data_IF_247550454426
#
_entry.id   IF_247550454426
#
_cell.length_a   1.000
_cell.length_b   1.000
_cell.length_c   1.000
_cell.angle_alpha   90.00
_cell.angle_beta   90.00
_cell.angle_gamma   90.00
#
_symmetry.space_group_name_H-M   'P 1'
#
loop_
_entity.id
_entity.type
_entity.pdbx_description
1 polymer ?
#
# COMPACT_ATOMS: atom_id res chain seq x y z
N UNK A 1 -8.42 72.67 -35.63
CA UNK A 1 -8.98 71.46 -36.09
C UNK A 1 -8.05 70.60 -36.90
N UNK A 2 -6.97 69.89 -37.30
CA UNK A 2 -6.20 68.85 -37.73
C UNK A 2 -4.86 68.71 -37.28
N UNK A 3 -5.24 68.61 -36.20
CA UNK A 3 -3.89 67.71 -35.10
C UNK A 3 -4.26 65.83 -34.44
N UNK A 4 -5.37 65.74 -34.64
CA UNK A 4 -5.71 64.21 -34.27
C UNK A 4 -5.87 63.50 -35.66
N UNK A 5 -5.70 63.85 -36.61
CA UNK A 5 -5.49 63.00 -37.75
C UNK A 5 -4.33 61.81 -38.13
N UNK A 6 -3.21 62.38 -37.62
CA UNK A 6 -2.08 61.91 -37.87
C UNK A 6 -1.45 60.88 -36.93
N UNK A 7 -2.28 60.15 -35.31
CA UNK A 7 -1.56 59.91 -34.71
C UNK A 7 -2.12 58.02 -34.75
N UNK A 8 -1.41 57.52 -36.11
CA UNK A 8 -1.48 56.15 -36.24
C UNK A 8 -0.09 55.34 -35.11
N UNK A 9 0.67 55.66 -34.46
CA UNK A 9 1.39 55.09 -33.29
C UNK A 9 1.38 55.26 -31.84
N UNK A 10 0.39 55.33 -31.61
CA UNK A 10 0.31 54.85 -30.15
C UNK A 10 0.32 53.27 -29.98
N UNK A 11 1.05 53.03 -28.99
CA UNK A 11 1.01 51.92 -28.62
C UNK A 11 -0.17 50.92 -28.18
N UNK A 12 -0.57 49.95 -27.85
CA UNK A 12 -1.73 49.78 -27.16
C UNK A 12 -1.90 49.93 -26.02
N UNK A 13 -2.78 50.42 -25.47
CA UNK A 13 -2.81 50.69 -23.82
C UNK A 13 -3.86 49.81 -23.84
N UNK A 14 -2.98 49.02 -22.88
CA UNK A 14 -3.91 47.75 -21.72
C UNK A 14 -4.78 48.35 -20.30
N UNK A 15 -5.59 47.92 -20.31
CA UNK A 15 -6.50 47.97 -19.00
C UNK A 15 -5.59 46.75 -18.12
N UNK A 16 -5.35 47.43 -16.87
CA UNK A 16 -4.99 46.13 -15.74
C UNK A 16 -5.50 44.45 -15.52
N UNK A 17 -6.80 44.71 -16.01
CA UNK A 17 -7.18 43.25 -16.16
C UNK A 17 -7.50 42.62 -17.34
N UNK A 18 -7.27 43.32 -18.83
CA UNK A 18 -6.92 42.68 -19.69
C UNK A 18 -4.90 42.06 -19.79
N UNK A 19 -4.19 43.31 -19.37
CA UNK A 19 -3.15 42.45 -19.15
C UNK A 19 -2.93 41.57 -18.53
N UNK A 20 -3.21 41.08 -17.06
CA UNK A 20 -3.40 40.43 -16.26
C UNK A 20 -4.30 39.07 -16.87
N UNK A 21 -5.61 39.13 -17.34
CA UNK A 21 -5.78 38.11 -18.56
C UNK A 21 -5.40 37.29 -19.52
N UNK A 22 -4.51 38.59 -19.91
CA UNK A 22 -3.03 37.86 -21.29
C UNK A 22 -2.12 37.41 -20.53
N UNK A 23 -2.14 37.47 -19.64
CA UNK A 23 -0.56 36.96 -18.64
C UNK A 23 -0.99 35.34 -17.96
N UNK A 24 -2.38 35.24 -17.76
CA UNK A 24 -3.34 33.96 -17.14
C UNK A 24 -3.10 33.26 -18.69
N UNK A 25 -3.94 33.61 -19.24
CA UNK A 25 -3.88 32.71 -21.10
C UNK A 25 -2.76 32.74 -21.85
N UNK A 26 -1.27 33.08 -21.76
CA UNK A 26 -0.33 32.86 -21.42
C UNK A 26 0.45 31.54 -21.02
N UNK A 27 0.72 32.04 -19.61
CA UNK A 27 0.67 30.83 -18.27
C UNK A 27 -0.33 29.19 -18.87
N UNK A 28 -0.99 29.42 -19.00
CA UNK A 28 -2.33 28.46 -19.01
C UNK A 28 -1.71 27.85 -20.39
N UNK A 29 -1.52 28.25 -21.58
CA UNK A 29 -1.18 27.57 -22.83
C UNK A 29 0.61 27.48 -22.85
N UNK A 30 1.25 27.00 -21.86
CA UNK A 30 2.34 26.72 -21.81
C UNK A 30 2.14 25.26 -21.43
N UNK A 31 2.54 24.34 -22.37
CA UNK A 31 2.41 22.73 -22.01
C UNK A 31 3.31 22.39 -21.03
N UNK A 32 4.38 22.91 -20.60
CA UNK A 32 4.94 22.66 -19.38
C UNK A 32 4.11 23.05 -18.26
N UNK A 33 3.94 24.45 -18.05
CA UNK A 33 3.17 25.03 -16.98
C UNK A 33 1.81 24.66 -16.80
N UNK A 34 1.30 23.91 -17.32
CA UNK A 34 -0.11 23.07 -17.31
C UNK A 34 0.47 21.60 -16.28
N UNK A 35 1.57 21.08 -16.68
CA UNK A 35 1.73 19.72 -15.61
C UNK A 35 2.66 19.77 -15.30
N UNK A 36 3.27 20.98 -14.46
CA UNK A 36 4.47 21.11 -13.51
C UNK A 36 4.36 20.14 -12.46
N UNK A 37 6.07 19.76 -12.01
CA UNK A 37 6.26 19.27 -10.85
C UNK A 37 6.85 20.72 -10.02
N UNK A 38 6.99 20.99 -8.60
CA UNK A 38 7.48 22.03 -8.18
C UNK A 38 7.75 21.71 -6.82
N UNK A 39 9.24 21.50 -6.41
CA UNK A 39 9.70 21.13 -5.09
C UNK A 39 10.10 22.37 -3.99
N UNK A 40 9.74 21.90 -3.01
CA UNK A 40 10.03 23.29 -2.09
C UNK A 40 9.25 23.05 -0.86
N UNK A 41 10.36 23.72 0.70
CA UNK A 41 9.78 23.90 1.84
C UNK A 41 8.35 24.58 1.78
N UNK A 42 7.33 23.95 2.50
CA UNK A 42 5.84 24.21 2.58
C UNK A 42 6.30 25.08 4.13
N UNK A 43 5.75 26.52 3.41
CA UNK A 43 5.41 27.66 4.88
C UNK A 43 3.86 27.85 4.77
N UNK A 44 3.53 28.51 5.75
CA UNK A 44 1.89 29.08 5.62
C UNK A 44 0.69 28.47 5.69
N UNK A 45 0.58 26.99 6.19
CA UNK A 45 -0.22 26.26 5.63
C UNK A 45 -1.24 26.78 6.45
N UNK A 46 -2.43 27.10 5.70
CA UNK A 46 -3.79 27.15 6.45
C UNK A 46 -5.08 26.43 5.72
N UNK A 47 -5.63 26.09 6.33
CA UNK A 47 -7.38 25.84 6.11
C UNK A 47 -8.00 25.55 6.58
N UNK A 48 -9.23 26.58 5.71
CA UNK A 48 -10.41 26.64 6.29
C UNK A 48 -11.23 26.58 6.43
N UNK A 49 -12.47 26.33 6.76
CA UNK A 49 -13.63 25.99 7.22
C UNK A 49 -14.47 25.66 5.96
N UNK A 50 -13.96 25.91 4.75
CA UNK A 50 -14.51 26.11 3.32
C UNK A 50 -13.15 24.28 2.45
N UNK A 51 -12.36 23.56 3.22
CA UNK A 51 -11.81 22.59 3.46
C UNK A 51 -10.75 22.62 2.03
N UNK A 52 -10.49 23.77 1.87
CA UNK A 52 -9.33 24.06 0.84
C UNK A 52 -8.21 24.45 1.53
N UNK A 53 -7.04 23.91 0.71
CA UNK A 53 -5.97 23.76 1.51
C UNK A 53 -4.65 24.79 0.94
N UNK A 54 -4.44 26.05 1.52
CA UNK A 54 -3.16 26.96 0.92
C UNK A 54 -1.52 26.83 1.88
N UNK A 55 -0.80 26.79 1.18
CA UNK A 55 0.07 26.95 1.55
C UNK A 55 1.52 27.86 0.67
N UNK A 56 2.32 27.91 1.42
CA UNK A 56 3.86 28.37 -0.02
C UNK A 56 4.77 27.66 0.09
N UNK A 57 5.23 27.14 -0.25
CA UNK A 57 6.24 26.57 -1.33
C UNK A 57 7.74 27.80 -1.05
N UNK A 58 8.64 27.73 -0.51
CA UNK A 58 9.84 28.39 -0.94
C UNK A 58 11.10 27.30 -1.08
N UNK A 59 11.78 28.33 -1.53
CA UNK A 59 13.55 27.80 -1.49
C UNK A 59 14.17 28.73 -0.89
N UNK A 60 15.53 29.01 -1.08
CA UNK A 60 16.46 29.63 -0.80
C UNK A 60 16.47 31.11 -1.59
N UNK A 61 16.10 31.27 -2.35
CA UNK A 61 15.43 32.32 -3.61
C UNK A 61 14.25 33.47 -3.89
N UNK A 62 13.22 32.22 -4.09
CA UNK A 62 11.60 32.33 -4.46
C UNK A 62 11.00 32.31 -3.38
N UNK A 63 9.19 32.28 -3.48
CA UNK A 63 8.40 31.45 -3.21
C UNK A 63 7.07 31.24 -4.37
N UNK A 64 6.17 30.42 -3.42
CA UNK A 64 5.42 30.24 -4.85
C UNK A 64 3.83 29.77 -3.83
N UNK A 65 2.77 30.61 -3.62
CA UNK A 65 1.55 30.13 -3.22
C UNK A 65 1.19 29.01 -4.06
N UNK A 66 0.78 28.48 -3.26
CA UNK A 66 -0.01 26.76 -3.69
C UNK A 66 -1.64 26.87 -3.14
N UNK A 67 -2.22 26.60 -4.06
CA UNK A 67 -4.03 26.21 -4.13
C UNK A 67 -4.04 24.88 -4.11
N UNK A 68 -4.78 24.37 -3.05
CA UNK A 68 -5.33 22.73 -3.71
C UNK A 68 -7.07 23.05 -2.96
N UNK A 69 -8.15 22.37 -3.77
CA UNK A 69 -9.42 22.56 -3.99
C UNK A 69 -9.57 20.97 -3.26
N UNK A 70 -10.91 21.28 -2.50
CA UNK A 70 -11.24 20.56 -1.09
C UNK A 70 -11.32 19.39 -1.87
N UNK A 71 -11.51 18.46 -3.46
CA UNK A 71 -11.94 17.46 -4.06
C UNK A 71 -10.64 16.64 -4.24
N UNK A 72 -9.76 17.16 -4.57
CA UNK A 72 -8.05 16.87 -4.59
C UNK A 72 -7.60 16.56 -3.22
N UNK A 73 -7.96 17.87 -1.89
CA UNK A 73 -7.65 17.47 -0.18
C UNK A 73 -7.85 16.14 -0.06
N UNK A 74 -8.93 15.88 0.11
CA UNK A 74 -9.63 14.78 0.49
C UNK A 74 -8.91 13.44 -0.01
N UNK A 75 -8.57 13.53 -1.30
CA UNK A 75 -7.68 12.46 -1.68
C UNK A 75 -6.27 12.40 -0.94
N UNK A 76 -5.59 13.45 -0.98
CA UNK A 76 -4.15 12.90 -0.39
C UNK A 76 -3.89 12.05 0.77
N UNK A 77 -3.23 11.66 1.09
CA UNK A 77 -2.89 10.46 2.08
C UNK A 77 -2.09 11.10 3.17
N UNK A 78 -1.62 12.30 3.05
CA UNK A 78 -1.10 13.38 4.07
C UNK A 78 -1.09 14.46 3.91
N UNK A 79 -1.18 15.59 5.15
CA UNK A 79 -1.27 16.55 4.79
C UNK A 79 0.04 17.31 5.18
N UNK A 80 0.38 18.04 4.28
CA UNK A 80 1.81 18.92 4.44
C UNK A 80 1.76 19.80 5.37
N UNK A 81 2.47 19.71 6.40
CA UNK A 81 3.51 20.91 7.47
C UNK A 81 3.80 21.73 7.03
N UNK A 82 4.19 23.08 8.28
CA UNK A 82 5.45 23.79 7.78
C UNK A 82 6.76 23.31 7.98
N UNK A 83 7.82 23.54 7.85
CA UNK A 83 9.00 22.94 7.95
C UNK A 83 9.30 21.67 6.79
N UNK A 84 8.20 21.16 6.26
CA UNK A 84 8.46 19.52 5.49
C UNK A 84 8.95 20.52 4.11
N UNK A 85 9.87 19.55 3.25
CA UNK A 85 9.78 19.65 1.79
C UNK A 85 9.22 18.60 1.49
N UNK A 86 8.47 19.38 0.02
CA UNK A 86 7.76 18.49 -0.45
C UNK A 86 7.77 18.69 -2.03
N UNK A 87 7.44 17.92 -3.05
CA UNK A 87 7.04 18.31 -4.19
C UNK A 87 5.64 18.10 -4.64
N UNK A 88 5.37 18.91 -5.24
CA UNK A 88 4.00 19.37 -5.41
C UNK A 88 3.83 19.64 -7.29
N UNK A 89 2.58 18.74 -7.72
CA UNK A 89 2.33 18.76 -8.86
C UNK A 89 0.72 19.15 -8.95
N UNK A 90 1.26 19.99 -10.00
CA UNK A 90 -0.77 21.12 -10.49
C UNK A 90 -0.26 21.63 -11.97
N UNK A 91 -0.87 22.98 -12.07
CA UNK A 91 -0.79 23.80 -13.35
C UNK A 91 -0.37 25.57 -12.38
N UNK A 92 0.07 26.27 -13.10
CA UNK A 92 0.53 27.76 -12.69
C UNK A 92 -0.53 28.24 -13.73
N UNK A 93 -1.40 29.25 -12.91
CA UNK A 93 -2.27 30.43 -13.58
C UNK A 93 -2.19 31.26 -12.55
N UNK A 94 -2.69 32.74 -12.94
CA UNK A 94 -3.05 33.86 -12.19
C UNK A 94 -4.23 33.89 -11.03
N UNK A 95 -4.54 33.87 -10.36
CA UNK A 95 -5.36 34.78 -9.29
C UNK A 95 -5.38 36.00 -10.08
N UNK A 96 -6.69 35.89 -10.82
CA UNK A 96 -7.32 37.69 -11.37
C UNK A 96 -7.38 38.49 -10.34
N UNK A 97 -7.91 38.54 -9.46
CA UNK A 97 -8.38 39.69 -8.34
C UNK A 97 -7.13 40.21 -7.78
N UNK A 98 -5.78 39.41 -7.85
CA UNK A 98 -4.78 39.77 -7.15
C UNK A 98 -3.86 40.14 -8.04
N UNK A 99 -3.67 40.00 -9.21
CA UNK A 99 -2.82 39.97 -9.98
C UNK A 99 -1.64 38.86 -9.81
N UNK A 100 -1.77 37.73 -9.04
CA UNK A 100 -0.74 37.02 -8.73
C UNK A 100 -0.37 35.43 -9.48
N UNK A 101 0.25 35.42 -9.75
CA UNK A 101 0.47 33.58 -10.31
C UNK A 101 0.62 32.91 -9.16
N UNK A 102 0.02 31.54 -8.96
CA UNK A 102 -0.12 30.55 -8.48
C UNK A 102 0.14 29.09 -8.78
N UNK A 103 0.13 28.20 -7.99
CA UNK A 103 0.25 26.61 -8.16
C UNK A 103 -0.90 26.23 -8.41
N UNK A 104 -1.71 25.45 -8.86
CA UNK A 104 -3.18 24.71 -8.40
C UNK A 104 -2.42 23.73 -8.16
N UNK A 105 -2.50 22.59 -7.45
CA UNK A 105 -1.97 21.74 -6.94
C UNK A 105 -3.41 20.54 -6.84
N UNK A 106 -2.75 19.54 -7.46
CA UNK A 106 -3.76 18.39 -7.57
C UNK A 106 -3.47 16.97 -6.52
N UNK A 107 -1.35 17.10 -6.32
CA UNK A 107 -1.35 16.37 -5.54
C UNK A 107 -0.10 16.78 -5.37
N UNK A 108 0.33 16.04 -4.16
CA UNK A 108 1.69 16.63 -2.93
C UNK A 108 2.39 15.23 -3.21
N UNK A 109 3.21 14.95 -2.61
CA UNK A 109 4.17 14.26 -2.07
C UNK A 109 5.66 14.79 -1.07
N UNK A 110 6.12 14.28 -0.16
CA UNK A 110 7.37 14.52 0.31
C UNK A 110 8.52 14.49 -0.24
N UNK A 111 9.28 14.84 -0.39
CA UNK A 111 10.73 14.81 -0.91
C UNK A 111 11.20 13.50 -0.79
N UNK A 112 11.60 13.04 -1.87
CA UNK A 112 12.42 11.82 -1.66
C UNK A 112 11.25 10.89 -2.30
N UNK A 113 10.16 10.67 -1.75
CA UNK A 113 8.97 9.57 -2.76
C UNK A 113 9.24 9.75 -4.23
N UNK A 114 9.54 10.65 -5.32
CA UNK A 114 9.53 10.51 -6.60
C UNK A 114 11.22 9.28 -6.50
N UNK A 115 12.07 9.19 -5.73
CA UNK A 115 13.38 8.54 -5.87
C UNK A 115 13.29 7.04 -5.79
N UNK A 116 12.74 6.82 -4.50
CA UNK A 116 11.55 5.55 -3.99
C UNK A 116 10.94 4.85 -4.72
N UNK A 117 10.02 5.64 -5.74
CA UNK A 117 9.39 5.24 -6.38
C UNK A 117 9.60 4.72 -7.75
N UNK A 118 10.57 5.47 -8.50
CA UNK A 118 11.55 4.95 -9.37
C UNK A 118 11.94 3.78 -9.55
N UNK A 119 12.78 3.58 -8.27
CA UNK A 119 14.02 2.75 -7.70
C UNK A 119 12.59 1.68 -7.96
N UNK A 120 11.77 1.45 -6.87
CA UNK A 120 10.65 0.58 -6.83
C UNK A 120 10.25 0.15 -8.28
N UNK A 121 10.16 1.07 -9.61
CA UNK A 121 9.53 0.50 -10.70
C UNK A 121 10.92 -0.46 -11.53
N UNK A 122 11.38 0.65 -11.33
CA UNK A 122 13.44 -0.23 -11.65
C UNK A 122 13.74 -1.85 -11.36
N UNK A 123 13.56 -1.57 -9.92
CA UNK A 123 13.72 -3.11 -9.69
C UNK A 123 12.32 -4.11 -9.55
N UNK A 124 10.98 -3.21 -9.74
CA UNK A 124 10.10 -4.12 -10.05
C UNK A 124 10.24 -4.98 -11.53
N UNK A 125 10.62 -3.81 -12.47
CA UNK A 125 10.43 -4.41 -14.07
C UNK A 125 11.86 -5.38 -14.07
N UNK A 126 12.77 -5.09 -13.46
CA UNK A 126 13.98 -6.10 -13.08
C UNK A 126 13.71 -7.33 -12.79
N UNK A 127 13.14 -8.05 -11.61
CA UNK A 127 12.97 -9.23 -11.15
C UNK A 127 11.80 -9.78 -11.75
N UNK A 128 10.31 -8.97 -12.52
CA UNK A 128 9.57 -9.51 -13.14
C UNK A 128 10.47 -10.26 -14.05
N UNK A 129 11.34 -9.39 -15.19
CA UNK A 129 11.95 -10.28 -16.07
C UNK A 129 13.01 -11.30 -15.82
N UNK A 130 13.35 -11.21 -14.46
CA UNK A 130 13.76 -12.88 -14.02
C UNK A 130 13.15 -13.83 -13.63
N UNK A 131 11.43 -13.39 -14.15
CA UNK A 131 10.58 -14.44 -13.09
C UNK A 131 10.02 -14.74 -11.90
N UNK A 132 10.74 -13.55 -11.23
CA UNK A 132 10.51 -14.22 -9.30
C UNK A 132 8.96 -13.52 -9.08
N UNK A 133 8.19 -12.91 -9.90
CA UNK A 133 7.02 -12.86 -9.71
C UNK A 133 6.01 -13.72 -10.52
N UNK A 134 6.56 -14.82 -11.05
CA UNK A 134 5.60 -15.75 -11.81
C UNK A 134 4.57 -16.47 -11.27
N UNK A 135 3.28 -16.16 -11.69
CA UNK A 135 1.86 -16.88 -10.48
C UNK A 135 2.60 -18.37 -10.44
N UNK A 136 2.61 -19.15 -11.70
CA UNK A 136 3.35 -20.17 -11.35
C UNK A 136 4.76 -20.62 -10.70
N UNK A 137 5.15 -19.79 -10.06
CA UNK A 137 5.60 -20.18 -8.54
C UNK A 137 4.99 -20.07 -7.74
N UNK A 138 3.93 -19.58 -7.37
CA UNK A 138 3.79 -19.42 -6.73
C UNK A 138 2.58 -20.53 -5.65
N UNK A 139 2.92 -20.79 -4.49
CA UNK A 139 2.54 -22.03 -4.21
C UNK A 139 1.18 -22.17 -3.19
N UNK A 140 0.46 -22.86 -3.47
CA UNK A 140 -0.82 -23.60 -2.42
C UNK A 140 -0.68 -22.85 -0.42
N UNK A 141 -1.28 -22.14 -0.08
CA UNK A 141 -1.62 -22.44 1.27
C UNK A 141 -1.91 -23.39 1.68
N UNK A 142 -1.16 -23.81 2.91
CA UNK A 142 -1.86 -25.56 3.56
C UNK A 142 -3.36 -25.12 4.27
N UNK A 143 -4.19 -26.06 3.86
CA UNK A 143 -5.58 -25.59 4.57
C UNK A 143 -5.35 -25.95 6.33
N UNK A 144 -4.83 -26.70 6.95
CA UNK A 144 -4.65 -27.21 8.00
C UNK A 144 -3.16 -26.87 8.70
N UNK A 145 -2.77 -26.05 8.57
CA UNK A 145 -1.19 -26.08 9.10
C UNK A 145 -0.79 -26.25 10.41
N UNK A 146 0.02 -27.17 11.14
CA UNK A 146 0.35 -27.22 12.17
C UNK A 146 1.11 -26.45 13.02
N UNK A 147 2.11 -25.81 11.91
CA UNK A 147 2.92 -24.82 12.30
C UNK A 147 3.24 -23.58 11.42
N UNK A 148 3.16 -22.50 12.00
CA UNK A 148 3.52 -21.02 11.74
C UNK A 148 4.80 -20.49 12.29
N UNK A 149 5.13 -20.21 10.79
CA UNK A 149 5.82 -18.69 11.53
C UNK A 149 5.43 -17.79 11.21
N UNK A 150 6.05 -16.44 12.08
CA UNK A 150 5.92 -15.14 12.13
C UNK A 150 7.35 -14.55 11.74
N UNK A 151 7.76 -13.74 10.95
CA UNK A 151 8.61 -12.68 11.08
C UNK A 151 7.94 -11.43 11.37
N UNK A 152 8.12 -10.85 12.41
CA UNK A 152 7.74 -9.27 12.26
C UNK A 152 8.51 -8.49 13.33
N UNK A 153 8.60 -7.61 13.98
CA UNK A 153 8.71 -6.80 15.42
C UNK A 153 7.95 -7.71 16.86
N UNK A 154 8.97 -8.19 17.52
CA UNK A 154 8.49 -8.36 19.25
C UNK A 154 7.72 -7.65 19.72
N UNK A 155 7.91 -6.47 19.33
CA UNK A 155 7.23 -5.39 20.51
C UNK A 155 6.00 -4.47 19.85
N UNK A 156 5.60 -4.85 18.84
CA UNK A 156 5.08 -4.27 17.31
C UNK A 156 3.28 -4.85 17.82
N UNK A 157 1.76 -3.97 17.55
CA UNK A 157 0.83 -4.56 17.38
C UNK A 157 0.36 -5.50 16.52
N UNK A 158 1.39 -5.77 15.68
CA UNK A 158 0.93 -6.77 14.41
C UNK A 158 1.05 -8.28 14.83
N UNK A 159 2.24 -8.17 16.01
CA UNK A 159 2.22 -9.68 16.25
C UNK A 159 1.20 -9.93 17.36
N UNK A 160 0.60 -9.09 18.11
CA UNK A 160 -0.53 -9.60 18.81
C UNK A 160 -1.85 -9.60 18.02
N UNK A 161 -1.81 -9.06 17.15
CA UNK A 161 -3.22 -8.84 16.11
C UNK A 161 -2.83 -9.87 15.65
N UNK A 162 -2.27 -10.75 15.12
CA UNK A 162 -1.94 -11.88 14.45
C UNK A 162 -1.72 -12.89 15.45
N UNK A 163 -1.79 -12.92 16.84
CA UNK A 163 -1.68 -13.99 17.54
C UNK A 163 -2.79 -13.97 17.93
N UNK A 164 -3.36 -13.36 18.22
CA UNK A 164 -4.92 -13.23 18.56
C UNK A 164 -5.90 -13.41 17.79
N UNK A 165 -5.83 -13.31 16.42
CA UNK A 165 -6.40 -14.05 15.07
C UNK A 165 -6.68 -15.44 15.02
N UNK A 166 -5.13 -16.01 15.41
CA UNK A 166 -4.99 -16.96 14.84
C UNK A 166 -5.30 -18.06 15.98
N UNK A 167 -5.34 -17.64 17.73
CA UNK A 167 -5.95 -18.20 18.30
C UNK A 167 -7.05 -18.29 18.82
N UNK A 168 -8.09 -17.05 18.51
CA UNK A 168 -9.30 -17.40 17.68
C UNK A 168 -9.43 -18.01 16.64
N UNK A 169 -9.06 -18.85 15.83
CA UNK A 169 -9.69 -19.13 14.48
C UNK A 169 -9.20 -20.51 14.59
N UNK A 170 -7.80 -20.90 14.72
CA UNK A 170 -7.28 -22.21 15.10
C UNK A 170 -5.86 -22.60 16.22
N UNK A 171 -6.58 -22.44 17.07
CA UNK A 171 -5.93 -22.60 18.42
C UNK A 171 -5.00 -24.28 17.98
N UNK A 172 -5.56 -24.56 16.94
CA UNK A 172 -4.65 -26.14 17.27
C UNK A 172 -3.16 -26.08 16.09
N UNK A 173 -3.10 -24.91 15.93
CA UNK A 173 -1.41 -24.61 14.92
C UNK A 173 -0.32 -23.95 16.44
N UNK A 174 0.76 -24.06 16.14
CA UNK A 174 1.85 -24.25 17.03
C UNK A 174 2.77 -22.84 15.94
N UNK A 175 2.68 -21.73 16.92
CA UNK A 175 2.88 -21.00 16.08
C UNK A 175 4.69 -20.26 16.70
N UNK A 176 5.45 -20.06 15.86
CA UNK A 176 6.87 -19.80 15.77
C UNK A 176 7.04 -18.30 15.60
N UNK A 177 8.21 -17.21 16.57
CA UNK A 177 8.03 -16.32 16.13
C UNK A 177 10.12 -16.43 15.91
N UNK A 178 10.17 -15.67 14.89
CA UNK A 178 11.42 -15.22 14.37
C UNK A 178 11.12 -13.84 14.22
N UNK A 179 11.91 -13.20 15.69
CA UNK A 179 11.88 -11.82 15.81
C UNK A 179 12.87 -10.93 14.47
N UNK A 180 12.06 -10.16 13.80
CA UNK A 180 13.06 -9.53 13.05
C UNK A 180 13.09 -7.79 13.02
N UNK A 181 13.92 -7.24 13.14
CA UNK A 181 13.46 -5.48 12.41
C UNK A 181 12.80 -5.36 11.21
N UNK A 182 11.64 -4.73 11.16
CA UNK A 182 10.71 -4.57 10.06
C UNK A 182 10.44 -3.51 9.69
N UNK A 183 11.39 -2.41 9.88
CA UNK A 183 11.53 -0.87 9.07
C UNK A 183 13.22 -0.48 9.46
N UNK A 184 13.63 0.50 8.99
CA UNK A 184 15.29 1.40 9.36
C UNK A 184 16.29 0.30 8.23
N UNK A 185 17.07 0.94 8.48
CA UNK A 185 18.48 0.27 7.54
C UNK A 185 18.67 -1.72 7.60
N UNK A 186 18.63 -1.66 8.94
CA UNK A 186 18.80 -3.01 9.34
C UNK A 186 18.23 -3.72 9.01
N UNK A 187 16.76 -3.63 8.81
CA UNK A 187 15.92 -4.71 8.58
C UNK A 187 15.78 -5.33 7.40
N UNK A 188 16.39 -5.21 5.70
CA UNK A 188 16.33 -6.04 5.28
C UNK A 188 17.43 -7.27 5.84
N UNK A 189 17.90 -7.00 6.04
CA UNK A 189 19.64 -8.38 6.89
C UNK A 189 18.68 -8.96 8.33
N UNK A 190 18.08 -8.42 8.76
CA UNK A 190 17.46 -8.93 9.84
C UNK A 190 16.02 -9.67 9.34
N UNK A 191 15.28 -9.70 8.35
CA UNK A 191 14.02 -10.20 7.85
C UNK A 191 14.78 -11.77 6.98
N UNK A 192 15.82 -10.87 6.63
CA UNK A 192 16.55 -12.25 5.83
C UNK A 192 16.72 -13.74 6.74
N UNK A 193 17.76 -13.17 7.97
CA UNK A 193 18.10 -13.95 8.88
C UNK A 193 16.90 -14.94 9.41
N UNK A 194 15.84 -14.36 9.92
CA UNK A 194 14.65 -14.51 10.24
C UNK A 194 14.00 -15.64 9.50
N UNK A 195 13.79 -15.36 7.73
CA UNK A 195 13.32 -15.81 7.15
C UNK A 195 14.16 -17.38 6.97
N UNK A 196 15.52 -17.32 7.07
CA UNK A 196 16.53 -18.30 6.93
C UNK A 196 16.10 -19.40 8.21
N UNK A 197 16.24 -18.52 9.23
CA UNK A 197 16.14 -19.46 10.70
C UNK A 197 14.89 -20.33 11.07
N UNK A 198 13.93 -19.85 10.32
CA UNK A 198 12.38 -20.19 10.30
C UNK A 198 12.39 -21.70 9.01
N UNK A 199 13.00 -21.46 8.07
CA UNK A 199 13.11 -22.23 7.06
C UNK A 199 14.06 -23.83 7.33
N UNK A 200 14.85 -23.38 8.39
CA UNK A 200 16.33 -24.25 8.62
C UNK A 200 15.75 -24.83 9.44
N UNK A 201 15.45 -24.60 10.98
CA UNK A 201 15.44 -25.00 12.26
C UNK A 201 13.79 -25.08 12.63
N UNK A 202 13.32 -24.71 12.09
CA UNK A 202 11.41 -24.85 12.12
C UNK A 202 10.92 -25.05 11.50
N UNK A 203 11.05 -25.22 10.54
CA UNK A 203 10.37 -26.03 8.88
C UNK A 203 9.08 -25.94 9.23
N UNK A 204 8.15 -24.70 9.32
CA UNK A 204 6.66 -24.22 9.56
C UNK A 204 6.32 -24.68 8.26
N UNK A 205 4.97 -25.30 8.22
CA UNK A 205 3.92 -25.44 6.91
C UNK A 205 3.50 -23.92 5.97
N UNK A 206 3.91 -23.09 6.67
CA UNK A 206 3.33 -21.35 6.05
C UNK A 206 4.38 -20.25 6.93
N UNK A 207 4.83 -19.44 6.60
CA UNK A 207 5.40 -17.69 7.03
C UNK A 207 4.84 -16.76 6.55
N UNK A 208 4.29 -16.24 7.52
CA UNK A 208 4.02 -15.07 7.82
C UNK A 208 4.56 -13.88 8.04
N UNK A 209 5.43 -12.82 6.74
CA UNK A 209 5.87 -11.93 6.86
C UNK A 209 5.12 -10.67 7.16
N UNK A 210 5.25 -9.79 8.14
CA UNK A 210 4.21 -9.28 8.28
C UNK A 210 4.71 -7.94 9.14
N UNK A 211 4.45 -6.28 8.93
CA UNK A 211 4.53 -4.97 9.22
C UNK A 211 3.41 -4.19 9.62
N UNK A 212 3.11 -4.15 10.49
CA UNK A 212 1.95 -2.62 10.20
C UNK A 212 2.23 -1.46 9.79
N UNK A 213 1.15 -0.98 9.68
CA UNK A 213 1.06 0.76 9.01
C UNK A 213 2.30 1.50 9.31
N UNK A 214 2.68 2.44 8.44
CA UNK A 214 3.48 3.24 8.68
C UNK A 214 3.68 4.42 7.08
N UNK A 215 4.83 4.79 7.24
CA UNK A 215 5.28 5.67 5.87
C UNK A 215 5.70 4.47 5.30
N UNK A 216 5.56 5.33 3.77
CA UNK A 216 6.00 4.45 2.79
C UNK A 216 7.67 4.16 2.57
N UNK A 217 8.66 5.16 3.62
CA UNK A 217 10.11 5.29 3.84
C UNK A 217 10.14 3.63 4.88
N UNK A 218 9.28 3.41 6.04
CA UNK A 218 9.63 2.36 6.67
C UNK A 218 9.12 1.06 6.14
N UNK A 219 8.33 1.22 4.69
CA UNK A 219 8.19 -0.15 4.01
C UNK A 219 8.94 -0.63 3.18
N UNK A 220 10.19 0.74 2.81
CA UNK A 220 11.24 0.35 2.27
C UNK A 220 11.99 -1.04 2.44
N UNK A 221 12.14 -1.57 3.44
CA UNK A 221 12.73 -2.64 3.94
C UNK A 221 12.65 -3.91 3.04
N UNK A 222 11.04 -3.81 2.78
CA UNK A 222 10.03 -4.49 1.79
C UNK A 222 10.17 -4.70 0.22
N UNK A 223 11.29 -3.72 -0.25
CA UNK A 223 11.04 -3.79 -1.01
C UNK A 223 12.81 -3.77 -1.62
N UNK A 224 13.55 -4.21 -0.53
CA UNK A 224 15.08 -4.89 -1.07
C UNK A 224 15.10 -5.97 -1.70
N UNK A 225 15.76 -6.11 -2.90
CA UNK A 225 16.26 -7.15 -3.83
C UNK A 225 16.34 -8.23 -2.72
N UNK A 226 17.26 -8.48 -1.62
CA UNK A 226 17.43 -9.77 -0.77
C UNK A 226 16.77 -10.19 -0.77
N UNK A 227 15.66 -9.16 0.38
CA UNK A 227 14.56 -9.64 1.14
C UNK A 227 13.70 -10.25 -0.04
N UNK A 228 13.68 -9.92 -1.30
CA UNK A 228 12.45 -10.29 -2.37
C UNK A 228 13.03 -11.57 -2.71
N UNK A 229 14.53 -12.08 -3.01
CA UNK A 229 15.08 -13.36 -3.09
C UNK A 229 14.44 -14.37 -2.10
N UNK A 230 15.22 -14.00 -0.77
CA UNK A 230 14.70 -14.71 0.30
C UNK A 230 13.38 -15.30 0.61
N UNK A 231 12.51 -14.16 -0.16
CA UNK A 231 10.99 -15.06 0.37
C UNK A 231 10.88 -15.99 -0.89
N UNK A 232 11.38 -15.64 -2.60
CA UNK A 232 11.10 -16.71 -3.68
C UNK A 232 12.18 -18.01 -2.99
N UNK A 233 13.18 -18.02 -2.32
CA UNK A 233 13.60 -18.95 -1.85
C UNK A 233 13.46 -19.99 -0.50
N UNK A 234 12.24 -19.10 -0.14
CA UNK A 234 11.94 -19.99 1.17
C UNK A 234 11.79 -21.55 0.88
N UNK A 235 10.89 -22.32 2.03
CA UNK A 235 10.91 -23.58 1.89
C UNK A 235 9.26 -23.67 2.14
N UNK A 236 8.92 -22.95 2.77
CA UNK A 236 7.58 -22.81 3.34
C UNK A 236 7.26 -21.98 2.33
N UNK A 237 5.67 -21.98 2.32
CA UNK A 237 5.05 -20.66 1.29
C UNK A 237 4.81 -19.38 1.94
N UNK A 238 5.05 -18.49 1.38
CA UNK A 238 5.10 -17.19 2.74
C UNK A 238 3.86 -15.87 2.25
N UNK A 239 3.24 -15.69 3.06
CA UNK A 239 2.02 -14.76 3.31
C UNK A 239 2.73 -13.52 3.43
N UNK A 240 2.66 -11.86 3.11
CA UNK A 240 2.92 -11.03 3.29
C UNK A 240 2.12 -10.13 4.09
N UNK A 241 1.93 -9.66 4.76
CA UNK A 241 0.86 -8.96 5.90
C UNK A 241 1.55 -7.33 5.61
N UNK A 242 1.85 -6.69 5.08
CA UNK A 242 2.75 -5.67 5.08
C UNK A 242 2.23 -4.03 4.71
N UNK A 243 1.84 -3.52 5.75
CA UNK A 243 1.23 -2.10 5.55
C UNK A 243 -0.88 -2.16 5.59
N UNK A 244 -1.25 -1.39 4.44
CA UNK A 244 -2.48 -1.22 4.23
C UNK A 244 -2.88 -2.12 2.99
N UNK A 245 -4.35 -1.88 3.02
CA UNK A 245 -4.82 -2.72 1.28
C UNK A 245 -4.56 -1.93 0.10
N UNK A 246 -4.00 -0.35 0.54
CA UNK A 246 -3.07 0.26 -0.90
C UNK A 246 -1.65 0.34 -0.64
N UNK A 247 -0.95 -0.14 0.18
CA UNK A 247 0.46 -0.30 0.32
C UNK A 247 1.34 -1.51 -0.60
N UNK A 248 2.19 -1.40 -1.37
CA UNK A 248 2.54 -2.29 -2.31
C UNK A 248 3.81 -2.23 -2.25
N UNK A 249 4.48 -3.40 -2.08
CA UNK A 249 6.38 -4.18 -2.08
C UNK A 249 6.54 -4.76 -2.66
N UNK A 250 7.77 -4.87 -3.05
CA UNK A 250 8.53 -5.81 -4.07
C UNK A 250 7.80 -7.53 -3.23
N UNK A 251 8.25 -7.67 -2.04
CA UNK A 251 7.81 -8.93 -1.34
C UNK A 251 6.59 -9.55 -1.68
N UNK A 252 5.90 -8.87 -1.83
CA UNK A 252 4.39 -8.92 -2.16
C UNK A 252 4.04 -9.77 -3.58
N UNK A 253 4.44 -8.95 -4.68
CA UNK A 253 4.44 -9.83 -5.77
C UNK A 253 5.57 -11.39 -5.42
N UNK A 254 6.65 -11.15 -4.98
CA UNK A 254 7.40 -12.84 -4.99
C UNK A 254 6.85 -13.20 -3.71
N UNK A 255 6.07 -13.15 -2.93
CA UNK A 255 4.92 -13.69 -1.71
C UNK A 255 4.02 -14.86 -2.82
N UNK A 256 4.07 -16.16 -1.67
CA UNK A 256 3.19 -16.94 -2.39
C UNK A 256 0.99 -16.67 -2.36
N UNK A 257 1.44 -15.56 -1.49
CA UNK A 257 -0.21 -15.03 -1.04
C UNK A 257 0.05 -13.72 -0.57
N UNK A 258 -0.48 -12.27 -0.93
CA UNK A 258 -0.78 -11.04 -0.11
C UNK A 258 -2.10 -10.96 0.60
N UNK A 259 -1.85 -10.30 1.60
CA UNK A 259 -2.43 -10.17 2.67
C UNK A 259 -2.25 -8.31 2.81
N UNK A 260 -3.80 -8.01 2.98
CA UNK A 260 -3.29 -6.35 3.12
C UNK A 260 -2.66 -6.05 4.69
N UNK A 261 -3.13 -6.72 5.62
CA UNK A 261 -2.62 -6.29 6.67
C UNK A 261 -1.68 -7.53 7.46
N UNK A 262 -1.55 -7.15 8.83
CA UNK A 262 -1.29 -8.33 9.78
C UNK A 262 -2.17 -9.40 9.92
N UNK A 263 -3.50 -8.58 10.56
CA UNK A 263 -4.35 -9.67 11.13
C UNK A 263 -5.27 -10.86 9.50
N UNK A 264 -5.03 -9.81 7.88
CA UNK A 264 -5.51 -10.80 7.33
C UNK A 264 -4.87 -12.03 6.67
N UNK A 265 -3.56 -11.42 7.14
CA UNK A 265 -2.75 -12.34 7.02
C UNK A 265 -2.53 -13.97 7.90
N UNK A 266 -3.05 -14.18 8.69
CA UNK A 266 -3.16 -14.32 9.82
C UNK A 266 -4.32 -15.27 9.75
N UNK A 267 -5.54 -14.39 8.76
CA UNK A 267 -7.18 -15.28 8.70
C UNK A 267 -6.85 -15.63 7.46
N UNK A 268 -5.71 -15.62 6.39
CA UNK A 268 -5.48 -16.57 5.25
C UNK A 268 -4.50 -17.28 5.45
N UNK A 269 -3.77 -17.50 6.54
CA UNK A 269 -3.32 -18.94 6.97
C UNK A 269 -3.89 -19.74 7.61
N UNK A 270 -5.33 -19.27 8.47
CA UNK A 270 -6.05 -20.08 9.38
C UNK A 270 -7.05 -20.44 8.50
N UNK A 271 -7.67 -21.98 8.79
CA UNK A 271 -8.81 -22.36 8.65
C UNK A 271 -10.01 -21.48 10.09
N UNK A 272 -11.43 -21.41 9.82
CA UNK A 272 -12.21 -21.11 10.85
C UNK A 272 -12.75 -21.79 11.45
N UNK A 273 -12.47 -21.75 12.90
CA UNK A 273 -13.08 -23.11 13.81
C UNK A 273 -14.77 -23.31 14.24
N UNK A 274 -15.33 -22.19 13.67
CA UNK A 274 -16.77 -22.37 13.73
C UNK A 274 -17.17 -23.37 12.56
N UNK A 275 -16.59 -22.91 11.32
CA UNK A 275 -16.67 -23.72 9.74
C UNK A 275 -16.06 -25.19 10.38
N UNK A 276 -15.18 -25.09 11.00
CA UNK A 276 -14.72 -26.69 10.92
C UNK A 276 -15.66 -27.34 11.81
N UNK A 277 -16.16 -26.61 13.05
CA UNK A 277 -17.20 -27.46 13.71
C UNK A 277 -18.74 -27.63 13.35
N UNK A 278 -18.63 -26.96 12.34
CA UNK A 278 -20.04 -27.46 11.55
C UNK A 278 -20.00 -28.26 10.45
N UNK A 279 -18.61 -28.33 9.95
CA UNK A 279 -18.20 -29.17 9.16
C UNK A 279 -18.05 -30.79 9.54
N UNK A 280 -17.75 -30.56 10.84
CA UNK A 280 -17.56 -31.99 11.90
C UNK A 280 -18.86 -32.24 12.00
N UNK A 281 -19.68 -32.07 12.68
CA UNK A 281 -20.91 -32.31 13.03
C UNK A 281 -21.51 -32.89 11.83
N UNK A 282 -21.82 -32.01 10.85
CA UNK A 282 -22.36 -32.67 9.20
C UNK A 282 -21.81 -33.86 8.76
N UNK A 283 -20.24 -33.70 8.61
CA UNK A 283 -19.95 -35.33 8.48
C UNK A 283 -20.04 -36.43 9.18
N UNK A 284 -20.77 -36.04 10.53
CA UNK A 284 -20.75 -36.86 12.19
C UNK A 284 -22.68 -37.81 11.66
N UNK A 285 -23.45 -36.47 11.31
CA UNK A 285 -24.89 -36.78 11.08
C UNK A 285 -24.85 -37.39 9.97
N UNK A 286 -23.91 -37.27 8.89
CA UNK A 286 -24.17 -38.24 7.38
C UNK A 286 -23.66 -39.67 8.15
N UNK A 287 -22.60 -39.93 8.74
CA UNK A 287 -21.93 -41.30 9.17
C UNK A 287 -22.88 -41.82 9.24
N UNK A 288 -23.69 -41.44 10.91
CA UNK A 288 -25.26 -41.92 11.49
C UNK A 288 -26.20 -42.43 10.39
N UNK A 289 -26.48 -41.44 9.07
CA UNK A 289 -27.73 -41.60 8.37
C UNK A 289 -26.83 -42.57 7.66
N UNK A 290 -25.97 -43.12 7.48
CA UNK A 290 -24.92 -44.42 6.45
C UNK A 290 -24.98 -45.67 7.26
N UNK A 291 -24.82 -45.27 8.90
CA UNK A 291 -24.67 -46.62 9.28
C UNK A 291 -26.11 -47.35 9.59
N UNK A 292 -26.95 -46.48 9.51
CA UNK A 292 -28.30 -46.64 10.43
C UNK A 292 -29.27 -47.10 8.91
N UNK A 293 -29.13 -46.54 7.91
CA UNK A 293 -29.31 -47.54 6.44
C UNK A 293 -28.59 -48.90 5.82
N UNK A 294 -27.70 -48.41 6.59
CA UNK A 294 -26.74 -50.35 6.23
C UNK A 294 -27.54 -50.78 7.08
N UNK A 295 -27.55 -50.49 8.58
CA UNK A 295 -28.11 -51.48 9.16
C UNK A 295 -29.69 -52.03 8.92
N UNK A 296 -30.23 -51.44 8.23
CA UNK A 296 -31.74 -51.66 7.97
C UNK A 296 -31.40 -52.46 6.70
N UNK A 297 -30.95 -52.20 5.98
CA UNK A 297 -30.38 -53.17 4.72
C UNK A 297 -30.31 -54.36 4.70
N UNK A 298 -29.42 -54.70 5.98
CA UNK A 298 -28.65 -56.05 6.58
C UNK A 298 -30.09 -56.45 7.15
N UNK A 299 -30.81 -55.91 8.62
CA UNK A 299 -31.83 -56.74 8.92
C UNK A 299 -32.62 -57.11 7.54
N UNK A 300 -32.73 -56.18 6.67
CA UNK A 300 -34.24 -56.88 5.61
C UNK A 300 -33.34 -57.84 4.83
N UNK A 301 -32.35 -58.07 4.88
CA UNK A 301 -31.66 -59.22 4.20
C UNK A 301 -31.77 -60.57 4.78
N UNK A 302 -31.42 -60.64 5.87
CA UNK A 302 -31.43 -61.53 7.35
C UNK A 302 -33.11 -61.64 7.48
N UNK A 303 -34.04 -60.95 7.35
CA UNK A 303 -35.46 -61.53 7.49
C UNK A 303 -35.58 -61.92 6.02
N UNK A 304 -35.31 -62.00 4.82
CA UNK A 304 -35.47 -62.31 3.85
C UNK A 304 -34.88 -63.57 3.64
N UNK A 305 -33.99 -64.26 4.37
CA UNK A 305 -32.79 -65.34 4.60
C UNK A 305 -34.26 -66.74 5.48
N UNK A 306 -34.38 -65.90 6.49
CA UNK A 306 -35.34 -66.72 7.46
C UNK A 306 -36.59 -67.03 7.12
N UNK A 307 -37.11 -66.24 6.20
CA UNK A 307 -38.95 -66.55 5.82
C UNK A 307 -38.56 -67.58 4.37
#
# INVERSE_FOLDING_TARGET
MLEDLFNFNRPPVWTVADLTRYLRDLLESDANLADIWVQGEVSNVSRPRSGHLYFTLKDARAQLRVVMWKPRVMRLRFLPQNGQQVEVHGAISVYEAGGQYQLYADTIRPLGEGEFYREFLRLKARLEAEGLFDEGRKRPVPPFPRRIGIVTSPTGAALRDMLNTIRRRYPLAEVVLAPALVQGEQAPEAIIRALEALNTYVRPDVILLARGGGLAEDLWAFNDERVVRAVVASAAPVITGVGHQTDFTLVDFAADLRAPTPTAAAEKATPNRDDLRHDLRRLGQRLARALESRLRAERLRLRAVVA
#
